data_IF_271372358500
#
_entry.id   IF_271372358500
#
_cell.length_a   1.000
_cell.length_b   1.000
_cell.length_c   1.000
_cell.angle_alpha   90.00
_cell.angle_beta   90.00
_cell.angle_gamma   90.00
#
_symmetry.space_group_name_H-M   'P 1'
#
loop_
_entity.id
_entity.type
_entity.pdbx_description
1 polymer ?
#
# COMPACT_ATOMS: atom_id res chain seq x y z
N UNK A 1 -19.98 39.90 -43.23
CA UNK A 1 -19.61 39.68 -41.89
C UNK A 1 -20.31 38.75 -41.41
N UNK A 2 -19.64 37.90 -40.55
CA UNK A 2 -19.90 36.51 -40.19
C UNK A 2 -19.71 36.81 -38.50
N UNK A 3 -20.72 36.92 -37.89
CA UNK A 3 -21.02 36.77 -36.20
C UNK A 3 -20.20 36.01 -35.77
N UNK A 4 -19.01 35.89 -34.54
CA UNK A 4 -18.38 35.01 -33.80
C UNK A 4 -19.41 34.73 -32.47
N UNK A 5 -19.81 33.43 -32.92
CA UNK A 5 -20.23 32.73 -31.42
C UNK A 5 -19.37 31.82 -31.69
N UNK A 6 -19.32 30.95 -30.74
CA UNK A 6 -20.04 31.00 -29.24
C UNK A 6 -19.04 29.84 -28.17
N UNK A 7 -18.19 30.54 -26.84
CA UNK A 7 -18.27 29.56 -26.23
C UNK A 7 -18.06 30.24 -24.76
N UNK A 8 -18.81 31.00 -24.42
CA UNK A 8 -18.43 31.40 -22.97
C UNK A 8 -19.71 30.56 -22.19
N UNK A 9 -20.22 29.71 -22.09
CA UNK A 9 -20.81 28.60 -21.97
C UNK A 9 -21.01 27.76 -20.27
N UNK A 10 -21.78 29.12 -19.73
CA UNK A 10 -21.69 28.28 -18.11
C UNK A 10 -22.59 27.18 -18.48
N UNK A 11 -22.03 25.97 -17.06
CA UNK A 11 -22.31 24.65 -17.48
C UNK A 11 -23.42 24.68 -15.88
N UNK A 12 -24.19 24.08 -16.05
CA UNK A 12 -25.10 23.81 -14.45
C UNK A 12 -24.27 22.78 -13.73
N UNK A 13 -24.61 22.37 -12.73
CA UNK A 13 -23.95 21.08 -11.62
C UNK A 13 -24.04 20.04 -12.59
N UNK A 14 -25.09 19.53 -13.04
CA UNK A 14 -25.52 18.54 -13.65
C UNK A 14 -24.64 18.31 -15.01
N UNK A 15 -24.87 18.93 -15.96
CA UNK A 15 -24.22 19.39 -17.35
C UNK A 15 -22.74 19.11 -16.81
N UNK A 16 -21.98 19.92 -16.12
CA UNK A 16 -20.62 19.60 -15.65
C UNK A 16 -20.48 18.33 -15.23
N UNK A 17 -21.16 17.55 -14.20
CA UNK A 17 -20.85 16.07 -13.53
C UNK A 17 -20.90 15.41 -14.67
N UNK A 18 -21.91 15.34 -15.43
CA UNK A 18 -22.16 14.52 -17.27
C UNK A 18 -20.54 14.85 -18.19
N UNK A 19 -20.47 15.77 -18.55
CA UNK A 19 -19.27 16.24 -19.34
C UNK A 19 -17.91 15.70 -18.63
N UNK A 20 -17.83 16.08 -17.74
CA UNK A 20 -16.16 15.65 -16.54
C UNK A 20 -16.38 14.08 -16.76
N UNK A 21 -17.58 13.31 -16.42
CA UNK A 21 -17.54 11.86 -16.08
C UNK A 21 -17.77 12.16 -14.28
N UNK A 22 -18.08 12.74 -14.04
CA UNK A 22 -18.26 13.40 -12.43
C UNK A 22 -19.41 12.85 -11.63
N UNK A 23 -20.12 13.01 -10.45
CA UNK A 23 -20.94 13.28 -10.00
C UNK A 23 -21.19 14.59 -9.37
N UNK A 24 -22.12 15.07 -9.34
CA UNK A 24 -22.98 16.42 -8.76
C UNK A 24 -22.50 16.10 -7.45
N UNK A 25 -22.06 15.63 -6.67
CA UNK A 25 -21.76 14.84 -5.13
C UNK A 25 -20.18 15.54 -4.95
N UNK A 26 -19.29 14.86 -6.19
CA UNK A 26 -17.65 15.45 -6.29
C UNK A 26 -17.83 16.80 -6.37
N UNK A 27 -18.32 17.16 -7.31
CA UNK A 27 -18.36 19.32 -7.63
C UNK A 27 -18.17 19.68 -6.10
N UNK A 28 -19.71 19.40 -5.63
CA UNK A 28 -19.67 19.57 -4.34
C UNK A 28 -18.94 19.26 -3.16
N UNK A 29 -17.93 18.63 -3.23
CA UNK A 29 -17.15 18.47 -2.69
C UNK A 29 -15.49 18.91 -2.55
N UNK A 30 -15.15 19.08 -4.31
CA UNK A 30 -14.45 19.58 -4.43
C UNK A 30 -14.01 21.22 -4.11
N UNK A 31 -15.41 22.04 -3.84
CA UNK A 31 -16.04 23.55 -3.79
C UNK A 31 -16.06 23.54 -2.57
N UNK A 32 -16.26 22.18 -1.36
CA UNK A 32 -16.03 21.95 -0.21
C UNK A 32 -14.90 22.41 0.31
N UNK A 33 -13.68 21.84 -0.21
CA UNK A 33 -12.54 21.55 -0.44
C UNK A 33 -11.77 22.96 -0.37
N UNK A 34 -12.03 23.88 -1.45
CA UNK A 34 -12.12 25.40 -2.06
C UNK A 34 -11.08 25.14 -2.97
N UNK A 35 -11.21 23.77 -3.84
CA UNK A 35 -10.41 22.78 -5.05
C UNK A 35 -11.12 23.98 -6.11
N UNK A 36 -11.95 24.27 -6.38
CA UNK A 36 -12.99 25.06 -7.10
C UNK A 36 -13.75 25.93 -6.69
N UNK A 37 -14.00 26.99 -7.09
CA UNK A 37 -15.09 28.17 -6.80
C UNK A 37 -16.04 28.52 -7.73
N UNK A 38 -17.28 27.88 -8.16
CA UNK A 38 -17.95 27.96 -9.01
C UNK A 38 -18.55 29.31 -8.78
N UNK A 39 -19.19 30.41 -9.89
CA UNK A 39 -20.14 31.10 -9.88
C UNK A 39 -21.59 30.81 -9.67
N UNK A 40 -22.16 31.92 -8.74
CA UNK A 40 -23.77 31.68 -8.25
C UNK A 40 -24.37 32.47 -9.13
N UNK A 41 -26.09 32.46 -9.84
CA UNK A 41 -26.91 32.69 -9.89
C UNK A 41 -27.96 33.36 -8.64
N UNK A 42 -28.04 34.63 -9.16
CA UNK A 42 -29.52 35.32 -8.41
C UNK A 42 -30.84 34.06 -7.66
N UNK A 43 -30.45 33.16 -7.76
CA UNK A 43 -31.37 31.55 -7.44
C UNK A 43 -29.94 30.98 -6.77
N UNK A 44 -29.28 31.56 -6.59
CA UNK A 44 -28.06 31.10 -5.88
C UNK A 44 -27.86 29.24 -6.44
N UNK A 45 -27.89 29.46 -7.47
CA UNK A 45 -27.62 27.59 -8.55
C UNK A 45 -26.22 27.49 -9.39
N UNK A 46 -25.30 27.00 -8.80
CA UNK A 46 -24.20 26.98 -9.45
C UNK A 46 -23.82 26.65 -10.66
N UNK A 47 -23.04 27.69 -11.24
CA UNK A 47 -22.61 27.36 -12.50
C UNK A 47 -21.00 27.64 -12.66
N UNK A 48 -20.43 26.52 -13.42
CA UNK A 48 -19.65 26.21 -13.85
C UNK A 48 -18.70 27.12 -15.56
N UNK A 49 -17.45 27.47 -14.85
CA UNK A 49 -16.25 28.30 -16.37
C UNK A 49 -15.83 27.83 -16.90
N UNK A 50 -15.20 28.31 -18.07
CA UNK A 50 -13.89 27.56 -18.82
C UNK A 50 -12.56 27.30 -17.57
N UNK A 51 -12.61 28.24 -16.29
CA UNK A 51 -11.63 27.74 -15.51
C UNK A 51 -11.81 27.30 -14.30
N UNK A 52 -13.00 26.43 -14.36
CA UNK A 52 -13.39 25.39 -13.15
C UNK A 52 -13.40 24.38 -13.98
N UNK A 53 -13.65 23.91 -15.26
CA UNK A 53 -13.46 23.19 -16.20
C UNK A 53 -12.09 22.40 -16.06
N UNK A 54 -10.43 23.53 -16.37
CA UNK A 54 -9.78 23.54 -16.47
C UNK A 54 -9.25 22.73 -15.52
N UNK A 55 -9.25 23.48 -14.42
CA UNK A 55 -9.31 22.79 -12.99
C UNK A 55 -9.49 21.32 -12.06
N UNK A 56 -10.94 21.24 -12.66
CA UNK A 56 -11.60 20.09 -12.61
C UNK A 56 -10.64 18.83 -13.15
N UNK A 57 -10.11 19.03 -14.78
CA UNK A 57 -9.25 18.23 -15.57
C UNK A 57 -8.15 17.83 -14.95
N UNK A 58 -7.23 19.38 -14.11
CA UNK A 58 -6.13 19.11 -13.30
C UNK A 58 -6.65 17.94 -11.94
N UNK A 59 -7.63 18.46 -11.17
CA UNK A 59 -7.89 17.68 -10.23
C UNK A 59 -7.78 16.24 -10.79
N UNK A 60 -8.81 15.45 -11.77
CA UNK A 60 -8.63 14.67 -12.66
C UNK A 60 -7.32 13.86 -13.25
N UNK A 61 -7.01 14.30 -13.69
CA UNK A 61 -5.17 14.35 -14.04
C UNK A 61 -4.40 13.38 -12.34
N UNK A 62 -4.18 14.48 -11.70
CA UNK A 62 -3.59 14.37 -10.51
C UNK A 62 -4.29 13.12 -9.90
N UNK A 63 -6.05 12.75 -9.74
CA UNK A 63 -6.30 11.83 -9.22
C UNK A 63 -6.30 10.47 -10.14
N UNK A 64 -5.90 10.63 -11.17
CA UNK A 64 -5.73 9.40 -12.73
C UNK A 64 -4.46 9.01 -12.38
N UNK A 65 -3.19 9.73 -11.88
CA UNK A 65 -2.03 9.64 -11.51
C UNK A 65 -2.09 8.63 -9.35
N UNK A 66 -3.02 8.94 -8.94
CA UNK A 66 -3.35 8.24 -8.10
C UNK A 66 -2.99 9.31 -6.56
N UNK A 67 -2.71 10.36 -6.95
CA UNK A 67 -3.09 11.35 -5.86
C UNK A 67 -3.92 11.22 -4.74
N UNK A 68 -4.51 11.45 -3.67
CA UNK A 68 -5.14 11.35 -3.01
C UNK A 68 -5.80 13.26 -2.81
N UNK A 69 -7.01 13.30 -2.24
CA UNK A 69 -7.51 14.52 -2.83
C UNK A 69 -7.19 15.53 -1.49
N UNK A 70 -6.83 15.28 -0.73
CA UNK A 70 -5.83 15.93 0.64
C UNK A 70 -4.73 16.55 -0.05
N UNK A 71 -3.74 15.57 -0.82
CA UNK A 71 -2.43 16.32 -1.39
C UNK A 71 -3.35 16.90 -2.72
N UNK A 72 -3.83 16.54 -3.52
CA UNK A 72 -4.38 17.78 -4.86
C UNK A 72 -4.77 19.06 -3.93
N UNK A 73 -5.37 19.28 -2.59
CA UNK A 73 -5.66 20.47 -2.11
C UNK A 73 -4.17 21.04 -1.82
N UNK A 74 -3.21 20.55 -1.45
CA UNK A 74 -2.44 20.95 -0.45
C UNK A 74 -0.71 21.43 -1.71
N UNK A 75 -1.17 20.37 -2.81
CA UNK A 75 -0.25 20.59 -4.46
C UNK A 75 -0.78 21.83 -5.15
N UNK A 76 -2.26 22.14 -5.03
CA UNK A 76 -3.06 22.95 -5.98
C UNK A 76 -3.09 24.46 -5.26
N UNK A 77 -2.88 24.57 -3.65
CA UNK A 77 -3.01 25.76 -2.89
C UNK A 77 -1.62 26.60 -2.76
N UNK A 78 -0.15 26.30 -3.86
CA UNK A 78 1.03 26.70 -4.17
C UNK A 78 1.71 26.75 -2.44
N UNK A 79 1.71 25.80 -1.64
CA UNK A 79 2.57 25.24 -0.72
C UNK A 79 3.37 24.48 -1.90
N UNK A 80 5.01 24.62 -2.10
CA UNK A 80 5.56 23.96 -2.59
C UNK A 80 5.48 22.43 -1.95
N UNK A 81 4.91 21.85 -2.31
CA UNK A 81 4.45 20.27 -2.51
C UNK A 81 5.79 19.40 -2.70
N UNK A 82 6.47 19.08 -2.32
CA UNK A 82 7.87 18.05 -3.00
C UNK A 82 7.22 17.05 -4.15
N UNK A 83 7.39 17.48 -5.18
CA UNK A 83 6.69 16.50 -6.32
C UNK A 83 7.03 15.33 -6.70
N UNK A 84 8.49 15.51 -6.08
CA UNK A 84 9.49 13.99 -6.53
C UNK A 84 9.12 13.38 -5.22
N UNK A 85 8.90 13.39 -3.96
CA UNK A 85 8.51 12.63 -2.85
C UNK A 85 7.12 11.99 -3.01
N UNK A 86 6.27 13.17 -3.86
CA UNK A 86 4.99 12.48 -3.92
C UNK A 86 4.46 11.64 -5.20
N UNK A 87 5.30 11.63 -6.39
CA UNK A 87 5.81 10.65 -7.40
C UNK A 87 6.04 9.30 -7.08
N UNK A 88 7.07 9.81 -6.04
CA UNK A 88 7.48 8.22 -5.56
C UNK A 88 6.80 7.45 -4.95
N UNK A 89 5.60 7.92 -3.51
CA UNK A 89 4.53 7.32 -3.13
C UNK A 89 3.59 7.03 -4.45
N UNK A 90 3.54 7.60 -5.42
CA UNK A 90 2.50 6.77 -6.22
C UNK A 90 3.14 5.58 -7.44
N UNK A 91 4.64 5.79 -7.68
CA UNK A 91 5.27 4.83 -8.37
C UNK A 91 5.51 3.55 -6.95
N UNK A 92 5.38 4.21 -5.72
CA UNK A 92 5.12 2.81 -5.09
C UNK A 92 3.54 2.10 -5.05
N UNK A 93 2.60 3.08 -4.97
CA UNK A 93 1.07 2.58 -4.81
C UNK A 93 0.74 1.75 -5.74
N UNK A 94 1.25 2.49 -7.19
CA UNK A 94 1.06 1.67 -8.55
C UNK A 94 1.60 0.42 -8.38
N UNK A 95 2.80 0.20 -8.09
CA UNK A 95 3.91 -1.03 -8.27
C UNK A 95 3.00 -2.09 -7.00
N UNK A 96 2.45 -1.57 -5.89
CA UNK A 96 1.47 -2.47 -5.46
C UNK A 96 0.46 -2.53 -6.01
N UNK A 97 -0.17 -1.76 -6.51
CA UNK A 97 -1.35 -2.49 -7.43
C UNK A 97 -1.25 -3.48 -8.79
N UNK A 98 -0.07 -3.24 -8.94
CA UNK A 98 0.32 -4.02 -10.17
C UNK A 98 0.36 -5.70 -9.38
N UNK A 99 1.17 -5.82 -8.31
CA UNK A 99 1.48 -7.16 -7.84
C UNK A 99 0.34 -7.77 -7.72
N UNK A 100 -1.02 -6.67 -7.05
CA UNK A 100 -1.85 -7.43 -7.07
C UNK A 100 -2.74 -8.27 -8.08
N UNK A 101 -2.93 -7.41 -8.93
CA UNK A 101 -3.42 -7.63 -10.67
C UNK A 101 -2.84 -8.66 -11.01
N UNK A 102 -1.21 -9.17 -10.57
CA UNK A 102 -0.61 -9.57 -11.01
C UNK A 102 -1.35 -11.55 -9.81
N UNK A 103 -1.43 -11.20 -8.57
CA UNK A 103 -1.60 -12.27 -7.61
C UNK A 103 -3.10 -13.07 -8.22
N UNK A 104 -4.17 -11.92 -8.33
CA UNK A 104 -5.34 -12.60 -8.45
C UNK A 104 -5.43 -13.37 -9.94
N UNK A 105 -4.79 -12.78 -10.87
CA UNK A 105 -4.84 -13.43 -12.26
C UNK A 105 -4.67 -15.13 -12.04
N UNK A 106 -3.33 -14.92 -11.20
CA UNK A 106 -3.03 -16.47 -10.80
C UNK A 106 -3.43 -17.43 -10.38
N UNK A 107 -4.66 -16.51 -9.41
CA UNK A 107 -5.53 -17.49 -8.85
C UNK A 107 -7.24 -17.97 -9.90
N UNK A 108 -6.99 -17.25 -10.96
CA UNK A 108 -8.36 -17.40 -11.53
C UNK A 108 -7.83 -18.57 -12.10
N UNK A 109 -6.53 -18.37 -12.58
CA UNK A 109 -5.57 -19.77 -13.77
C UNK A 109 -5.86 -21.44 -12.81
N UNK A 110 -5.52 -21.12 -11.43
CA UNK A 110 -5.43 -21.80 -10.46
C UNK A 110 -6.96 -22.90 -10.47
N UNK A 111 -7.95 -21.61 -10.47
CA UNK A 111 -9.18 -22.56 -9.99
C UNK A 111 -10.00 -22.59 -11.56
N UNK A 112 -9.31 -22.44 -12.40
CA UNK A 112 -9.86 -22.71 -14.06
C UNK A 112 -9.53 -24.58 -14.39
N UNK A 113 -8.15 -24.46 -14.25
CA UNK A 113 -7.72 -25.59 -14.03
C UNK A 113 -8.36 -26.67 -12.86
N UNK A 114 -8.68 -26.31 -11.56
CA UNK A 114 -9.24 -27.69 -10.90
C UNK A 114 -10.80 -27.36 -11.33
N UNK A 115 -11.41 -27.08 -11.98
CA UNK A 115 -12.44 -26.68 -12.88
C UNK A 115 -12.99 -27.95 -14.46
N UNK A 116 -11.50 -27.55 -14.88
CA UNK A 116 -11.22 -28.58 -15.52
C UNK A 116 -10.91 -30.34 -15.19
N UNK A 117 -9.93 -30.23 -14.30
CA UNK A 117 -10.13 -31.55 -13.77
C UNK A 117 -11.44 -32.34 -13.16
N UNK A 118 -12.73 -30.99 -13.16
CA UNK A 118 -13.74 -31.95 -12.57
C UNK A 118 -14.08 -31.68 -11.06
N UNK A 119 -12.48 -30.80 -10.23
CA UNK A 119 -12.38 -31.14 -9.17
C UNK A 119 -13.31 -29.72 -8.40
N UNK A 120 -14.00 -29.55 -7.06
CA UNK A 120 -14.24 -28.31 -6.73
C UNK A 120 -13.44 -27.36 -6.26
N UNK A 121 -13.61 -26.57 -6.54
CA UNK A 121 -13.09 -25.04 -6.06
C UNK A 121 -13.35 -24.59 -4.53
N UNK A 122 -12.76 -23.97 -3.77
CA UNK A 122 -13.06 -23.67 -3.01
C UNK A 122 -14.12 -22.39 -2.42
N UNK A 123 -14.63 -22.41 -1.51
CA UNK A 123 -15.32 -20.59 -1.40
C UNK A 123 -14.27 -19.99 -0.82
N UNK A 124 -13.52 -20.73 -0.08
CA UNK A 124 -12.01 -19.68 0.17
C UNK A 124 -11.39 -19.05 -1.04
N UNK A 125 -11.28 -19.73 -2.26
CA UNK A 125 -10.47 -18.95 -3.37
C UNK A 125 -11.23 -18.62 -4.22
N UNK A 126 -12.94 -19.10 -4.09
CA UNK A 126 -13.77 -17.75 -5.16
C UNK A 126 -13.49 -16.23 -4.50
N UNK A 127 -13.52 -16.22 -3.00
CA UNK A 127 -13.83 -15.04 -2.01
C UNK A 127 -12.23 -14.81 -2.54
N UNK A 128 -11.07 -15.19 -2.07
CA UNK A 128 -9.74 -14.60 -2.46
C UNK A 128 -9.89 -14.10 -4.10
N UNK A 129 -10.70 -14.92 -5.36
CA UNK A 129 -10.29 -14.48 -6.45
C UNK A 129 -11.39 -12.90 -6.57
N UNK A 130 -12.40 -12.59 -6.16
CA UNK A 130 -13.44 -11.92 -6.21
C UNK A 130 -12.63 -10.51 -5.70
N UNK A 131 -11.76 -10.43 -4.62
CA UNK A 131 -11.06 -9.59 -3.57
C UNK A 131 -9.81 -8.70 -4.64
N UNK A 132 -8.96 -10.02 -5.00
CA UNK A 132 -7.72 -9.51 -6.22
C UNK A 132 -8.28 -9.66 -7.34
N UNK A 133 -8.95 -9.61 -8.51
CA UNK A 133 -9.15 -9.60 -9.71
C UNK A 133 -10.91 -8.74 -9.85
N UNK A 134 -11.00 -7.94 -9.23
CA UNK A 134 -11.52 -6.81 -9.65
C UNK A 134 -12.90 -6.92 -11.22
N UNK A 135 -13.16 -7.96 -11.16
CA UNK A 135 -13.98 -8.41 -12.53
C UNK A 135 -15.44 -7.44 -12.11
N UNK A 136 -15.37 -6.39 -13.15
CA UNK A 136 -16.07 -5.37 -12.96
C UNK A 136 -17.46 -5.17 -12.92
N UNK A 137 -18.42 -4.19 -12.38
CA UNK A 137 -18.27 -3.07 -12.08
C UNK A 137 -18.73 -2.38 -10.91
N UNK A 138 -18.07 -0.84 -10.55
CA UNK A 138 -18.51 -0.54 -9.15
C UNK A 138 -18.03 -0.27 -8.59
N UNK A 139 -16.72 -1.16 -8.43
CA UNK A 139 -15.90 -1.11 -6.99
C UNK A 139 -14.42 -0.17 -7.03
N UNK A 140 -14.11 0.49 -7.76
CA UNK A 140 -13.18 1.98 -7.75
C UNK A 140 -13.84 2.22 -6.76
N UNK A 141 -15.21 2.22 -6.06
CA UNK A 141 -15.51 2.96 -5.23
C UNK A 141 -14.50 2.11 -3.78
N UNK A 142 -14.94 0.64 -3.62
CA UNK A 142 -14.86 -0.07 -2.47
C UNK A 142 -13.21 -0.02 -1.78
N UNK A 143 -12.22 -0.32 -2.69
CA UNK A 143 -10.92 -0.32 -2.32
C UNK A 143 -10.69 1.83 -2.04
N UNK A 144 -11.24 2.69 -2.98
CA UNK A 144 -11.13 4.10 -2.63
C UNK A 144 -12.30 4.42 -1.34
N UNK A 145 -12.81 3.80 -1.04
CA UNK A 145 -14.00 3.80 -0.08
C UNK A 145 -13.22 2.89 1.34
N UNK A 146 -12.60 2.00 0.93
CA UNK A 146 -11.82 1.85 2.03
C UNK A 146 -10.43 2.64 2.35
N UNK A 147 -9.91 3.18 1.43
CA UNK A 147 -9.19 4.30 1.38
C UNK A 147 -9.61 5.63 2.16
N UNK A 148 -10.90 5.82 1.34
CA UNK A 148 -11.88 7.07 2.24
C UNK A 148 -12.44 6.79 3.33
N UNK A 149 -12.63 5.68 4.02
CA UNK A 149 -13.01 5.12 5.16
C UNK A 149 -11.89 5.25 6.03
N UNK A 150 -10.84 4.26 5.79
CA UNK A 150 -9.34 4.97 6.74
C UNK A 150 -8.93 5.76 6.70
N UNK A 151 -8.87 6.62 6.07
CA UNK A 151 -8.63 8.66 5.89
C UNK A 151 -9.62 9.26 6.14
N UNK A 152 -10.87 8.65 6.68
CA UNK A 152 -11.91 9.47 6.99
C UNK A 152 -11.74 9.85 8.53
N UNK A 153 -11.90 11.68 8.84
CA UNK A 153 -12.15 11.92 10.23
C UNK A 153 -12.74 11.05 11.41
N UNK A 154 -12.06 9.98 11.96
CA UNK A 154 -12.37 9.34 13.11
C UNK A 154 -12.30 10.09 14.08
N UNK A 155 -13.29 9.59 15.32
CA UNK A 155 -13.83 10.50 16.49
C UNK A 155 -13.24 9.02 17.39
N UNK A 156 -12.71 10.03 18.44
CA UNK A 156 -12.44 8.88 19.59
C UNK A 156 -13.44 8.68 20.29
N UNK A 157 -13.78 7.34 20.85
CA UNK A 157 -14.71 6.77 21.75
C UNK A 157 -14.07 6.45 23.20
N UNK A 158 -14.44 7.16 24.22
CA UNK A 158 -13.67 6.88 25.02
C UNK A 158 -14.25 5.53 25.55
N UNK A 159 -12.81 3.98 25.51
CA UNK A 159 -13.34 2.97 26.17
C UNK A 159 -12.49 3.03 27.45
N UNK A 160 -13.23 2.11 27.95
CA UNK A 160 -13.10 1.62 29.26
C UNK A 160 -11.15 1.16 29.81
N UNK A 161 -10.40 2.01 30.57
CA UNK A 161 -9.43 1.28 30.92
C UNK A 161 -9.19 0.14 31.21
N UNK A 162 -10.20 -0.38 31.87
CA UNK A 162 -10.10 -2.20 32.09
C UNK A 162 -9.59 -2.76 31.00
N UNK A 163 -9.94 -2.47 29.71
CA UNK A 163 -10.00 -3.59 28.65
C UNK A 163 -8.29 -3.25 28.03
N UNK A 164 -7.69 -2.32 28.38
CA UNK A 164 -6.39 -1.98 27.45
C UNK A 164 -5.06 -3.15 27.68
N UNK A 165 -5.31 -3.77 29.43
CA UNK A 165 -4.42 -4.98 29.50
C UNK A 165 -4.72 -6.34 28.21
N UNK A 166 -5.76 -5.95 27.42
CA UNK A 166 -6.55 -7.23 26.40
C UNK A 166 -5.19 -7.10 25.43
N UNK A 167 -5.25 -5.64 24.97
CA UNK A 167 -4.56 -5.42 23.63
C UNK A 167 -2.77 -5.25 23.81
N UNK A 168 -2.69 -5.04 25.24
CA UNK A 168 -1.05 -4.99 25.03
C UNK A 168 -0.24 -6.34 25.23
N UNK A 169 0.98 -6.05 24.52
CA UNK A 169 1.62 -7.28 23.68
C UNK A 169 2.23 -6.78 22.37
N UNK A 170 2.88 -7.97 22.42
CA UNK A 170 3.89 -8.16 21.15
C UNK A 170 2.86 -9.10 20.25
N UNK A 171 2.82 -8.26 18.67
CA UNK A 171 2.15 -9.26 17.97
C UNK A 171 3.26 -9.49 16.15
N UNK A 172 3.60 -10.46 15.51
CA UNK A 172 4.77 -10.68 14.68
C UNK A 172 3.74 -11.15 13.44
N UNK A 173 3.89 -10.20 12.52
CA UNK A 173 3.67 -10.66 11.18
C UNK A 173 4.19 -11.56 10.74
N UNK A 174 3.40 -12.03 9.22
CA UNK A 174 4.07 -13.22 8.67
C UNK A 174 5.39 -12.38 7.74
N UNK A 175 6.22 -11.36 7.63
CA UNK A 175 7.25 -10.46 7.31
C UNK A 175 8.33 -10.19 8.21
N UNK A 176 8.32 -10.98 9.23
CA UNK A 176 9.11 -11.42 10.56
C UNK A 176 8.99 -9.80 10.98
N UNK A 177 8.26 -8.95 11.04
CA UNK A 177 7.92 -7.74 11.69
C UNK A 177 6.93 -7.59 13.08
N UNK A 178 7.59 -6.88 13.89
CA UNK A 178 6.74 -6.89 15.38
C UNK A 178 6.14 -5.81 15.43
N UNK A 179 4.77 -5.82 15.39
CA UNK A 179 4.02 -4.68 16.15
C UNK A 179 3.82 -4.63 17.69
N UNK A 180 4.46 -4.24 18.59
CA UNK A 180 4.46 -3.35 20.13
C UNK A 180 3.06 -2.73 20.69
N UNK A 181 2.73 -3.15 21.17
CA UNK A 181 1.36 -2.36 21.89
C UNK A 181 1.21 -2.37 23.65
N UNK A 182 1.92 -0.99 24.10
CA UNK A 182 1.97 -0.66 25.36
C UNK A 182 0.62 0.37 25.85
N UNK A 183 0.69 0.36 26.82
CA UNK A 183 0.11 1.77 27.80
C UNK A 183 0.97 2.33 27.84
N UNK A 184 0.28 3.82 28.37
CA UNK A 184 0.68 5.19 28.23
C UNK A 184 -0.35 6.31 28.72
N UNK A 185 0.17 7.30 29.25
CA UNK A 185 -0.39 8.39 29.68
C UNK A 185 -2.02 8.57 28.51
N UNK A 186 -3.42 8.37 29.07
CA UNK A 186 -4.37 8.68 28.47
C UNK A 186 -4.77 7.69 27.57
N UNK A 187 -3.88 6.27 27.26
CA UNK A 187 -4.43 5.50 26.45
C UNK A 187 -3.57 4.03 25.78
N UNK A 188 -3.47 3.97 24.60
CA UNK A 188 -2.79 2.44 24.25
C UNK A 188 -1.91 2.94 23.48
N UNK A 189 -0.53 3.07 22.92
CA UNK A 189 0.74 3.01 22.06
C UNK A 189 0.72 1.45 20.93
N UNK A 190 1.08 1.92 19.89
CA UNK A 190 1.42 0.80 18.79
C UNK A 190 2.90 1.45 18.04
N UNK A 191 4.19 0.56 18.29
CA UNK A 191 4.97 0.77 17.82
C UNK A 191 5.02 -0.44 16.63
N UNK A 192 5.31 -0.61 15.26
CA UNK A 192 6.16 -1.09 14.83
C UNK A 192 7.87 -1.50 14.51
N UNK A 193 8.60 -2.75 14.21
CA UNK A 193 9.80 -2.52 14.85
C UNK A 193 10.18 -1.75 14.08
N UNK A 194 11.55 -0.96 13.72
CA UNK A 194 12.58 -0.35 13.32
C UNK A 194 11.64 1.39 13.16
N UNK A 195 10.46 1.39 13.85
CA UNK A 195 9.68 2.90 13.33
C UNK A 195 9.43 3.31 15.03
N UNK A 196 9.13 4.37 14.69
CA UNK A 196 8.30 5.59 16.24
C UNK A 196 7.45 5.05 16.93
N UNK A 197 7.05 5.01 18.19
CA UNK A 197 5.71 4.22 18.86
C UNK A 197 4.53 5.74 18.64
N UNK A 198 3.72 5.26 18.04
CA UNK A 198 2.75 6.00 17.36
C UNK A 198 1.62 6.22 18.37
N UNK A 199 0.90 7.41 18.17
CA UNK A 199 -0.70 6.97 19.08
C UNK A 199 -1.56 6.25 18.02
N UNK A 200 -2.58 5.78 18.92
CA UNK A 200 -3.77 4.79 18.73
C UNK A 200 -4.81 5.10 19.66
N UNK A 201 -6.16 5.38 18.98
CA UNK A 201 -7.53 6.07 20.09
C UNK A 201 -8.31 5.00 19.12
N UNK A 202 -8.93 4.67 20.30
CA UNK A 202 -10.41 3.58 20.43
C UNK A 202 -11.19 4.42 19.69
N UNK A 203 -11.67 3.73 18.68
CA UNK A 203 -13.01 3.94 17.64
C UNK A 203 -14.22 2.84 18.58
N UNK A 204 -13.75 1.76 18.58
CA UNK A 204 -14.71 0.57 19.44
C UNK A 204 -13.34 0.29 20.43
N UNK A 205 -14.28 -1.21 21.19
CA UNK A 205 -14.09 -1.89 21.98
C UNK A 205 -12.56 -2.79 21.58
N UNK A 206 -12.40 -3.14 20.75
CA UNK A 206 -11.54 -4.14 19.76
C UNK A 206 -11.27 -3.32 18.28
N UNK A 207 -11.65 -1.94 17.96
CA UNK A 207 -10.70 -1.16 16.75
C UNK A 207 -10.16 0.49 17.15
N UNK A 208 -8.94 0.72 16.71
CA UNK A 208 -8.24 1.76 17.03
C UNK A 208 -7.87 2.19 15.89
N UNK A 209 -7.48 3.56 15.92
CA UNK A 209 -7.07 4.20 14.74
C UNK A 209 -5.67 5.39 14.83
N UNK A 210 -4.68 5.37 14.10
CA UNK A 210 -4.09 6.49 14.02
C UNK A 210 -4.53 8.38 13.75
N UNK A 211 -4.18 8.51 14.27
CA UNK A 211 -4.86 9.84 13.91
C UNK A 211 -3.44 10.81 13.00
N UNK A 212 -1.90 10.19 12.90
CA UNK A 212 -1.00 10.82 12.21
C UNK A 212 -1.07 9.90 10.51
N UNK A 213 -1.34 9.13 10.95
CA UNK A 213 -1.57 7.97 9.41
C UNK A 213 -2.95 7.44 9.14
N UNK A 214 -3.44 7.35 8.00
CA UNK A 214 -4.38 6.61 8.00
C UNK A 214 -4.60 5.17 7.81
N UNK A 215 -4.56 4.29 8.97
CA UNK A 215 -3.93 3.20 9.49
C UNK A 215 -5.35 2.62 10.59
N UNK A 216 -5.76 1.86 10.91
CA UNK A 216 -6.38 1.04 12.24
C UNK A 216 -5.68 -0.11 12.51
N UNK A 217 -6.17 -0.70 13.47
CA UNK A 217 -6.08 -1.87 14.30
C UNK A 217 -6.87 -2.78 14.67
N UNK A 218 -7.40 -3.63 14.14
CA UNK A 218 -8.36 -4.35 14.99
C UNK A 218 -7.84 -5.70 15.50
N UNK A 219 -8.32 -5.84 16.88
CA UNK A 219 -8.02 -6.89 17.53
C UNK A 219 -8.61 -7.96 17.81
N UNK A 220 -8.44 -9.08 17.84
CA UNK A 220 -9.09 -10.22 17.76
C UNK A 220 -8.78 -11.13 18.86
N UNK A 221 -9.25 -11.87 19.56
CA UNK A 221 -9.39 -12.89 20.36
C UNK A 221 -10.02 -13.66 21.48
N UNK A 222 -10.07 -14.48 22.25
CA UNK A 222 -11.21 -15.30 23.01
C UNK A 222 -12.01 -13.95 23.41
N UNK A 223 -13.71 -14.80 23.83
CA UNK A 223 -14.62 -13.61 24.19
C UNK A 223 -13.84 -13.28 25.88
N UNK A 224 -13.76 -12.31 26.49
CA UNK A 224 -12.97 -11.94 27.29
C UNK A 224 -11.11 -12.17 28.03
N UNK A 225 -10.55 -12.95 27.01
CA UNK A 225 -9.48 -13.41 26.71
C UNK A 225 -8.03 -12.58 26.53
N UNK A 226 -7.13 -12.33 26.50
CA UNK A 226 -5.87 -11.67 25.72
C UNK A 226 -6.28 -11.64 24.17
N UNK A 227 -5.69 -10.55 23.37
CA UNK A 227 -5.83 -10.52 21.92
C UNK A 227 -5.25 -11.15 21.63
N UNK A 228 -5.40 -12.04 20.98
CA UNK A 228 -4.49 -13.46 20.05
C UNK A 228 -3.69 -12.96 18.63
N UNK A 229 -4.36 -11.88 18.27
CA UNK A 229 -4.00 -11.35 16.83
C UNK A 229 -4.62 -10.00 16.99
N UNK A 230 -3.69 -9.40 15.77
CA UNK A 230 -4.13 -7.87 15.40
C UNK A 230 -4.21 -7.96 14.06
N UNK A 231 -4.86 -7.00 13.63
CA UNK A 231 -5.10 -6.94 12.22
C UNK A 231 -5.05 -5.08 11.83
N UNK A 232 -3.58 -4.80 11.12
CA UNK A 232 -3.41 -3.65 10.46
C UNK A 232 -4.14 -3.14 9.09
N UNK A 233 -4.87 -3.14 9.47
CA UNK A 233 -5.55 -2.35 8.00
C UNK A 233 -5.04 -0.65 7.38
N UNK A 234 -4.65 -0.82 6.86
CA UNK A 234 -3.75 0.34 5.77
C UNK A 234 -3.88 0.32 4.21
N UNK A 235 -3.74 1.59 3.89
CA UNK A 235 -3.79 2.09 2.18
C UNK A 235 -4.83 0.85 1.50
N UNK A 236 -5.90 0.16 1.96
CA UNK A 236 -6.63 -0.73 1.60
C UNK A 236 -6.80 -2.31 2.07
N UNK A 237 -5.77 -2.47 2.17
CA UNK A 237 -5.50 -3.78 2.70
C UNK A 237 -5.54 -3.84 4.16
N UNK A 238 -5.14 -5.50 4.87
CA UNK A 238 -4.99 -6.28 5.47
C UNK A 238 -3.94 -6.92 6.36
N UNK A 239 -3.32 -6.65 6.82
CA UNK A 239 -2.12 -7.51 7.47
C UNK A 239 -2.33 -8.42 8.75
N UNK A 240 -2.40 -9.64 8.88
CA UNK A 240 -2.80 -10.25 10.41
C UNK A 240 -1.47 -10.35 10.57
N UNK A 241 -1.06 -10.22 12.25
CA UNK A 241 0.20 -10.18 13.15
C UNK A 241 -0.67 -11.42 14.39
N UNK A 242 0.45 -12.68 14.64
CA UNK A 242 -0.15 -13.29 15.45
C UNK A 242 0.76 -13.11 16.86
N UNK A 243 -0.21 -12.74 18.41
CA UNK A 243 0.49 -12.39 19.77
C UNK A 243 2.04 -13.23 20.52
N UNK A 244 2.84 -13.00 20.16
CA UNK A 244 4.30 -13.57 20.82
C UNK A 244 4.48 -13.50 21.95
N UNK A 245 5.68 -13.86 23.00
CA UNK A 245 5.76 -13.95 24.41
C UNK A 245 7.33 -12.37 23.50
N UNK A 246 7.21 -11.76 24.76
CA UNK A 246 7.60 -10.30 24.65
C UNK A 246 9.08 -10.53 25.29
N UNK A 247 10.00 -11.62 25.05
CA UNK A 247 11.05 -11.97 25.12
C UNK A 247 11.58 -12.25 24.01
N UNK A 248 10.95 -13.25 22.87
CA UNK A 248 10.97 -12.58 21.50
C UNK A 248 11.03 -11.93 21.17
N UNK A 249 9.89 -11.19 21.58
CA UNK A 249 9.75 -9.92 20.39
C UNK A 249 10.77 -8.91 20.71
N UNK A 250 11.48 -8.74 21.74
CA UNK A 250 12.87 -8.03 22.13
C UNK A 250 13.95 -8.35 21.65
N UNK A 251 14.22 -10.01 21.14
CA UNK A 251 14.93 -10.35 20.60
C UNK A 251 14.75 -10.06 19.13
N UNK A 252 13.99 -10.13 18.87
CA UNK A 252 13.40 -9.84 17.53
C UNK A 252 14.16 -8.70 16.92
N UNK A 253 13.76 -7.50 17.51
CA UNK A 253 13.75 -6.19 17.73
C UNK A 253 15.48 -5.27 17.53
N UNK A 254 16.18 -6.16 19.07
CA UNK A 254 17.45 -6.11 19.37
C UNK A 254 18.13 -6.70 18.10
N UNK A 255 18.06 -7.55 17.50
CA UNK A 255 18.64 -8.61 16.52
C UNK A 255 18.65 -7.45 15.18
N UNK A 256 17.27 -6.83 14.71
CA UNK A 256 17.19 -5.98 13.82
C UNK A 256 18.34 -4.71 13.75
N UNK A 257 18.22 -3.91 15.31
CA UNK A 257 18.90 -3.09 15.50
C UNK A 257 20.07 -3.11 15.66
N UNK A 258 20.89 -4.50 16.03
CA UNK A 258 22.60 -4.42 15.49
C UNK A 258 22.52 -4.92 14.34
N UNK A 259 21.50 -5.42 13.45
CA UNK A 259 21.93 -5.77 12.34
C UNK A 259 22.08 -3.90 11.29
N UNK A 260 20.86 -3.61 11.32
CA UNK A 260 20.85 -2.11 10.72
C UNK A 260 22.24 -0.92 11.44
N UNK A 261 22.81 -1.05 12.59
CA UNK A 261 23.87 -0.76 13.26
C UNK A 261 25.07 -1.23 12.45
N UNK A 262 25.22 -2.86 12.93
CA UNK A 262 26.51 -3.08 12.11
C UNK A 262 26.83 -3.15 10.48
N UNK A 263 25.25 -2.74 9.57
CA UNK A 263 25.36 -3.39 8.62
C UNK A 263 25.68 -4.65 8.24
N UNK A 264 25.12 -5.54 9.23
CA UNK A 264 24.89 -6.81 8.97
C UNK A 264 24.10 -8.10 8.18
N UNK A 265 24.09 -8.20 6.87
CA UNK A 265 23.00 -8.80 6.48
C UNK A 265 22.76 -10.21 7.39
N UNK A 266 21.72 -10.32 6.47
CA UNK A 266 21.29 -12.09 7.35
C UNK A 266 22.02 -13.33 6.40
N UNK A 267 22.38 -14.69 7.30
CA UNK A 267 22.77 -15.39 6.80
C UNK A 267 22.65 -15.82 5.50
N UNK A 268 24.05 -15.86 4.78
CA UNK A 268 23.94 -16.48 3.33
C UNK A 268 23.19 -14.98 2.37
N UNK A 269 23.25 -14.42 2.98
CA UNK A 269 22.17 -12.93 1.79
C UNK A 269 22.86 -13.01 0.55
N UNK A 270 24.06 -12.87 0.86
CA UNK A 270 25.16 -12.64 -0.47
C UNK A 270 24.73 -14.09 -1.37
N UNK A 271 24.80 -15.10 -1.20
CA UNK A 271 24.59 -16.67 -1.90
C UNK A 271 23.00 -16.48 -2.28
N UNK A 272 22.26 -15.91 -1.59
CA UNK A 272 21.11 -15.57 -2.12
C UNK A 272 20.80 -14.40 -3.38
N UNK A 273 21.25 -13.29 -2.87
CA UNK A 273 21.36 -12.75 -4.05
C UNK A 273 21.75 -13.11 -5.67
N UNK A 274 22.92 -13.74 -5.08
CA UNK A 274 23.45 -14.53 -6.57
C UNK A 274 22.45 -15.35 -6.49
N UNK A 275 22.07 -16.19 -6.29
CA UNK A 275 20.86 -17.15 -6.66
C UNK A 275 19.92 -16.48 -7.61
N UNK A 276 18.94 -15.72 -7.01
CA UNK A 276 18.32 -14.78 -7.24
C UNK A 276 18.79 -13.47 -8.68
N UNK A 277 19.44 -13.54 -9.06
CA UNK A 277 19.94 -12.77 -9.92
C UNK A 277 20.29 -13.93 -11.09
N UNK A 278 20.80 -15.31 -10.84
CA UNK A 278 21.21 -15.91 -11.44
C UNK A 278 19.65 -16.56 -12.23
N UNK A 279 18.82 -16.78 -11.64
CA UNK A 279 17.69 -16.88 -11.38
C UNK A 279 16.47 -16.06 -12.37
N UNK A 280 16.45 -14.91 -12.55
CA UNK A 280 16.08 -13.80 -13.03
C UNK A 280 17.02 -13.83 -14.34
N UNK A 281 18.17 -13.72 -14.46
CA UNK A 281 18.46 -13.96 -16.41
C UNK A 281 18.17 -15.08 -16.70
N UNK A 282 18.01 -16.18 -16.51
CA UNK A 282 17.54 -17.76 -16.92
C UNK A 282 16.25 -17.84 -16.91
N UNK A 283 15.00 -16.86 -16.20
CA UNK A 283 13.90 -16.34 -16.20
C UNK A 283 13.27 -18.31 -15.86
N UNK A 284 13.93 -18.64 -14.98
CA UNK A 284 13.53 -19.96 -14.21
C UNK A 284 14.29 -19.75 -12.36
N UNK A 285 12.78 -20.09 -11.84
CA UNK A 285 12.94 -19.13 -10.27
C UNK A 285 12.61 -20.65 -9.42
N UNK A 286 13.35 -20.54 -8.24
CA UNK A 286 13.06 -21.61 -7.77
C UNK A 286 12.01 -21.06 -6.23
N UNK A 287 10.59 -21.53 -6.72
CA UNK A 287 9.49 -21.07 -6.08
C UNK A 287 9.73 -21.97 -4.64
N UNK A 288 10.13 -22.78 -4.59
CA UNK A 288 10.34 -23.36 -2.89
C UNK A 288 10.83 -22.50 -2.09
N UNK A 289 11.91 -21.86 -2.81
CA UNK A 289 12.56 -20.78 -1.65
C UNK A 289 11.85 -19.16 -1.25
N UNK A 290 10.41 -19.00 -2.05
CA UNK A 290 9.56 -18.16 -1.83
C UNK A 290 8.26 -18.55 -0.70
N UNK A 291 7.77 -17.34 -0.76
CA UNK A 291 6.22 -17.48 0.24
C UNK A 291 5.76 -17.23 -1.30
N UNK A 292 4.34 -17.96 -0.62
CA UNK A 292 3.26 -18.03 -1.81
C UNK A 292 3.18 -16.78 -2.91
N UNK A 293 3.40 -15.25 -1.74
CA UNK A 293 2.92 -14.39 -2.43
C UNK A 293 3.98 -13.41 -3.44
N UNK A 294 5.43 -13.96 -2.90
CA UNK A 294 6.37 -13.45 -3.41
C UNK A 294 6.34 -14.60 -5.00
N UNK A 295 6.27 -15.92 -4.55
CA UNK A 295 6.26 -16.88 -5.78
C UNK A 295 5.68 -16.72 -7.07
N UNK A 296 3.96 -16.07 -6.50
CA UNK A 296 3.20 -15.57 -7.62
C UNK A 296 3.60 -14.45 -8.35
N UNK A 297 4.16 -12.99 -7.57
CA UNK A 297 4.09 -12.18 -7.96
C UNK A 297 5.72 -12.39 -8.90
N UNK A 298 6.65 -13.11 -8.61
CA UNK A 298 7.67 -13.38 -9.35
C UNK A 298 7.17 -14.53 -10.65
N UNK A 299 6.35 -15.11 -10.83
CA UNK A 299 5.72 -15.64 -11.88
C UNK A 299 5.21 -14.55 -12.90
N UNK A 300 4.39 -13.44 -12.28
CA UNK A 300 4.27 -12.27 -13.64
C UNK A 300 5.48 -11.84 -13.88
N UNK A 301 6.13 -11.63 -13.32
CA UNK A 301 6.97 -10.26 -13.27
C UNK A 301 7.98 -10.81 -14.19
N UNK A 302 8.50 -11.91 -13.69
CA UNK A 302 9.58 -12.96 -14.70
C UNK A 302 10.06 -12.49 -16.02
N UNK A 303 9.20 -12.20 -16.52
CA UNK A 303 9.20 -12.37 -18.24
C UNK A 303 9.75 -10.69 -18.72
N UNK A 304 9.11 -9.84 -17.69
CA UNK A 304 9.70 -8.64 -17.53
C UNK A 304 10.91 -8.23 -17.06
N UNK A 305 11.62 -8.83 -16.08
CA UNK A 305 12.73 -8.61 -15.16
C UNK A 305 13.95 -9.18 -15.76
N UNK A 306 13.65 -10.64 -16.56
CA UNK A 306 14.27 -10.97 -17.47
C UNK A 306 14.88 -10.29 -18.54
N UNK A 307 13.42 -9.40 -19.65
CA UNK A 307 13.70 -8.83 -20.67
C UNK A 307 14.65 -7.62 -20.00
N UNK A 308 14.28 -6.88 -18.99
CA UNK A 308 15.43 -5.72 -18.32
C UNK A 308 16.45 -6.02 -18.04
N UNK A 309 17.10 -7.55 -17.20
CA UNK A 309 18.14 -7.60 -17.12
C UNK A 309 18.96 -7.98 -18.52
N UNK A 310 18.31 -8.37 -19.75
CA UNK A 310 18.79 -8.76 -21.02
C UNK A 310 18.98 -7.56 -21.28
N UNK A 311 18.65 -6.09 -20.99
CA UNK A 311 19.13 -4.59 -21.33
C UNK A 311 20.27 -4.36 -20.65
N UNK A 312 20.46 -4.95 -19.35
CA UNK A 312 21.36 -4.74 -18.12
C UNK A 312 22.44 -4.92 -18.72
N UNK A 313 22.72 -6.42 -19.08
CA UNK A 313 24.12 -6.84 -19.89
C UNK A 313 24.73 -7.60 -18.72
N UNK A 314 25.77 -8.26 -18.98
CA UNK A 314 26.64 -9.16 -17.99
C UNK A 314 26.97 -8.21 -15.99
N UNK A 315 26.07 -9.43 -15.33
CA UNK A 315 26.47 -8.86 -14.21
C UNK A 315 28.46 -8.78 -14.11
N UNK A 316 28.52 -6.95 -13.91
CA UNK A 316 29.66 -7.26 -13.26
C UNK A 316 30.55 -7.06 -11.15
N UNK A 317 29.25 -6.47 -10.84
CA UNK A 317 29.49 -7.09 -8.97
C UNK A 317 28.22 -6.44 -8.26
N UNK A 318 28.48 -6.55 -7.22
CA UNK A 318 27.71 -6.39 -6.32
C UNK A 318 28.12 -5.77 -4.75
N UNK A 319 27.40 -4.55 -4.00
CA UNK A 319 27.54 -4.54 -3.08
C UNK A 319 27.01 -4.34 -1.66
N UNK A 320 26.91 -4.66 -0.92
CA UNK A 320 26.11 -4.46 0.58
C UNK A 320 25.82 -3.24 0.77
N UNK A 321 24.69 -2.63 1.48
CA UNK A 321 24.96 -1.21 1.39
C UNK A 321 24.28 -1.45 2.69
N UNK A 322 23.39 -1.90 3.36
CA UNK A 322 22.98 -2.17 4.52
C UNK A 322 21.83 -2.96 4.86
N UNK A 323 20.83 -2.43 6.38
CA UNK A 323 19.37 -3.34 6.31
C UNK A 323 18.57 -2.05 6.77
N UNK A 324 17.40 -1.97 5.82
CA UNK A 324 16.46 -1.10 6.51
C UNK A 324 16.13 -0.82 7.45
N UNK A 325 15.18 -0.47 8.00
CA UNK A 325 14.21 -0.18 9.24
C UNK A 325 13.11 -1.26 9.22
N UNK A 326 12.91 -1.75 7.93
CA UNK A 326 12.12 -2.70 7.83
C UNK A 326 12.84 -4.29 7.72
N UNK A 327 14.00 -4.42 8.15
CA UNK A 327 14.77 -5.51 8.01
C UNK A 327 14.94 -6.36 6.92
N UNK A 328 14.79 -5.26 5.60
CA UNK A 328 15.18 -5.68 4.08
C UNK A 328 16.89 -5.42 3.89
N UNK A 329 17.61 -6.43 3.48
CA UNK A 329 19.08 -6.18 2.69
C UNK A 329 19.03 -5.60 1.37
N UNK A 330 19.95 -4.59 1.50
CA UNK A 330 20.50 -3.90 0.40
C UNK A 330 21.48 -3.91 -0.17
N UNK A 331 20.98 -4.15 -1.34
CA UNK A 331 22.67 -4.76 -2.34
C UNK A 331 22.52 -3.32 -3.57
N UNK A 332 23.63 -2.79 -4.17
CA UNK A 332 23.73 -1.93 -5.13
C UNK A 332 24.30 -3.34 -5.89
N UNK A 333 23.49 -3.37 -7.00
CA UNK A 333 24.13 -4.56 -8.17
C UNK A 333 24.77 -3.83 -9.38
N UNK A 334 26.16 -4.01 -9.93
CA UNK A 334 26.31 -3.26 -11.45
C UNK A 334 26.02 -3.94 -12.56
N UNK A 335 25.33 -3.85 -13.42
CA UNK A 335 25.63 -4.75 -14.39
C UNK A 335 26.58 -4.08 -15.40
N UNK A 336 26.45 -4.51 -17.07
CA UNK A 336 27.23 -3.51 -18.01
C UNK A 336 26.91 -2.29 -18.18
N UNK A 337 25.62 -2.08 -18.48
CA UNK A 337 24.77 -1.14 -18.92
C UNK A 337 24.37 -0.12 -17.75
N UNK A 338 23.44 -1.08 -16.65
CA UNK A 338 23.07 0.22 -15.34
C UNK A 338 23.47 -0.47 -14.15
N UNK A 339 22.70 0.12 -13.14
CA UNK A 339 23.23 0.01 -11.48
C UNK A 339 21.25 -0.26 -11.26
N UNK A 340 21.43 -1.33 -10.45
CA UNK A 340 19.87 -1.48 -9.78
C UNK A 340 20.48 -1.81 -9.02
N UNK A 341 19.15 -1.09 -7.90
CA UNK A 341 19.34 -1.14 -6.11
C UNK A 341 18.32 -3.18 -6.25
N UNK A 342 19.01 -4.15 -5.54
CA UNK A 342 18.10 -5.01 -5.17
C UNK A 342 17.91 -5.20 -3.55
N UNK A 343 16.54 -5.54 -3.19
CA UNK A 343 16.63 -5.77 -1.69
C UNK A 343 16.13 -7.02 -1.85
N UNK A 344 15.63 -7.79 -0.78
CA UNK A 344 14.84 -8.36 0.27
C UNK A 344 14.97 -8.72 1.53
N UNK A 345 13.69 -9.47 1.08
CA UNK A 345 13.74 -9.97 3.05
C UNK A 345 12.76 -11.47 3.14
N UNK A 346 13.40 -11.65 4.43
CA UNK A 346 12.99 -13.22 4.89
C UNK A 346 12.20 -13.21 5.93
N UNK A 347 11.16 -14.26 5.50
CA UNK A 347 10.28 -14.77 6.40
C UNK A 347 10.81 -15.73 7.40
N UNK A 348 10.04 -16.08 8.58
CA UNK A 348 10.31 -16.72 9.94
C UNK A 348 10.84 -18.10 9.08
N UNK A 349 10.58 -18.65 8.05
CA UNK A 349 10.70 -20.39 7.77
C UNK A 349 11.82 -20.24 6.91
N UNK A 350 12.59 -18.72 6.68
CA UNK A 350 13.84 -18.76 6.02
C UNK A 350 13.70 -18.72 4.25
N UNK A 351 12.64 -18.72 4.03
CA UNK A 351 12.06 -18.01 2.45
C UNK A 351 11.48 -16.81 2.65
N UNK A 352 12.29 -16.70 1.25
CA UNK A 352 12.28 -15.03 0.51
C UNK A 352 10.47 -14.67 0.69
N UNK A 353 10.07 -13.72 1.94
CA UNK A 353 8.93 -12.94 1.71
C UNK A 353 8.24 -11.98 0.82
N UNK A 354 9.70 -11.04 0.49
CA UNK A 354 9.88 -10.22 -0.51
C UNK A 354 10.88 -10.10 -0.96
N UNK A 355 11.00 -9.45 -2.72
CA UNK A 355 12.10 -8.94 -3.01
C UNK A 355 11.51 -8.01 -3.91
N UNK A 356 12.73 -6.49 -4.35
CA UNK A 356 12.49 -5.78 -4.97
C UNK A 356 14.00 -5.54 -5.92
N UNK A 357 13.50 -4.96 -7.08
CA UNK A 357 14.95 -4.63 -8.44
C UNK A 357 13.89 -2.92 -8.68
N UNK A 358 14.93 -1.93 -8.79
CA UNK A 358 14.89 -0.81 -9.46
C UNK A 358 16.16 -0.05 -9.75
N UNK A 359 16.07 0.38 -10.63
CA UNK A 359 17.22 1.13 -11.65
C UNK A 359 18.11 2.18 -10.35
N UNK A 360 19.00 2.24 -10.32
CA UNK A 360 19.90 3.32 -9.20
C UNK A 360 20.09 5.09 -10.58
N UNK A 361 19.86 5.90 -10.37
CA UNK A 361 19.87 6.69 -10.85
C UNK A 361 20.91 7.38 -11.13
#
# INVERSE_FOLDING_TARGET
MSEQGNDNRWLTAAECAEQMGLTVRALRLYETRRLISPRRTGKNWRLYGMSDIARLHEILALKRLGLSLAHITDLLAGHAVDLDRTLAMQEAAMMALRGRADEGLALIQASRRRIALGEPVAIHDIIRIARETNMSDNNSDAVAWRRYEQARPRVEVPTDPALHPRYVGCYRFATGAVMTISVRPGGLSAQLTGQDSLEIFAEKDDLFFYRVVPAQLSFTGDDGGLARSLILHQNGYEQTAFRIDEARARAIAAELEDRIKDKRPVPDSEARLRGLIREAIQGEYDFNQMTEGLATATREQAPKIKADLEKAGALKGHVFKGVTSEGWDVYDVTFENENLEWRFVLADDGRMSGAWIRPLP
#
